data_IF_394163276421
#
_entry.id   IF_394163276421
#
_cell.length_a   1.000
_cell.length_b   1.000
_cell.length_c   1.000
_cell.angle_alpha   90.00
_cell.angle_beta   90.00
_cell.angle_gamma   90.00
#
_symmetry.space_group_name_H-M   'P 1'
#
loop_
_entity.id
_entity.type
_entity.pdbx_description
1 polymer ?
#
# COMPACT_ATOMS: atom_id res chain seq x y z
N UNK A 1 -0.57 0.00 -8.50
CA UNK A 1 -1.09 -1.54 -7.08
C UNK A 1 -0.63 -1.31 -6.53
N UNK A 2 -1.44 -1.95 -5.35
CA UNK A 2 -1.62 -2.47 -4.11
C UNK A 2 -0.65 -3.63 -3.41
N UNK A 3 0.00 -3.87 -2.37
CA UNK A 3 0.69 -5.41 -2.91
C UNK A 3 1.35 -5.75 -1.17
N UNK A 4 0.47 -6.11 -0.25
CA UNK A 4 1.12 -6.90 1.00
C UNK A 4 1.84 -8.12 0.82
N UNK A 5 3.46 -7.69 0.92
CA UNK A 5 4.60 -8.90 0.92
C UNK A 5 4.17 -9.69 1.37
N UNK A 6 3.64 -9.99 2.63
CA UNK A 6 4.37 -10.59 3.59
C UNK A 6 5.86 -10.23 4.07
N UNK A 7 6.66 -9.59 4.23
CA UNK A 7 7.75 -8.92 4.51
C UNK A 7 8.39 -10.56 4.91
N UNK A 8 7.82 -10.60 6.19
CA UNK A 8 8.62 -11.74 6.85
C UNK A 8 8.38 -13.45 6.80
N UNK A 9 7.67 -13.20 4.77
CA UNK A 9 7.86 -14.75 3.99
C UNK A 9 9.44 -14.89 3.88
N UNK A 10 10.25 -13.97 3.95
CA UNK A 10 11.69 -14.42 3.71
C UNK A 10 12.03 -15.18 4.79
N UNK A 11 11.54 -15.06 6.01
CA UNK A 11 12.66 -16.74 7.00
C UNK A 11 11.85 -17.78 6.60
N UNK A 12 10.83 -18.24 5.49
CA UNK A 12 10.66 -19.40 5.40
C UNK A 12 11.17 -19.81 4.01
N UNK A 13 11.17 -18.73 3.25
CA UNK A 13 11.49 -18.68 1.40
C UNK A 13 12.61 -17.68 1.11
N UNK A 14 13.94 -17.94 0.95
CA UNK A 14 14.98 -17.20 0.36
C UNK A 14 15.17 -16.51 -0.70
N UNK A 15 14.10 -17.04 -1.93
CA UNK A 15 14.24 -16.13 -3.17
C UNK A 15 12.50 -15.36 -2.79
N UNK A 16 12.15 -14.74 -1.85
CA UNK A 16 11.02 -14.17 -1.22
C UNK A 16 10.84 -12.94 -2.56
N UNK A 17 11.88 -12.04 -2.06
CA UNK A 17 12.31 -10.61 -2.98
C UNK A 17 12.11 -10.90 -3.98
N UNK A 18 12.89 -11.89 -4.88
CA UNK A 18 12.90 -12.07 -6.14
C UNK A 18 11.69 -12.40 -6.80
N UNK A 19 11.03 -13.47 -6.20
CA UNK A 19 9.30 -13.80 -6.43
C UNK A 19 8.41 -12.40 -6.48
N UNK A 20 8.28 -11.65 -5.57
CA UNK A 20 7.90 -10.00 -5.13
C UNK A 20 7.98 -9.67 -6.44
N UNK A 21 9.16 -9.40 -6.48
CA UNK A 21 9.67 -8.56 -7.84
C UNK A 21 9.31 -9.17 -9.42
N UNK A 22 9.30 -10.30 -9.78
CA UNK A 22 8.96 -10.76 -10.64
C UNK A 22 7.59 -10.70 -10.86
N UNK A 23 6.70 -11.00 -10.20
CA UNK A 23 5.15 -10.50 -10.07
C UNK A 23 4.72 -8.77 -10.17
N UNK A 24 5.80 -7.94 -9.55
CA UNK A 24 5.97 -6.28 -10.21
C UNK A 24 6.35 -5.92 -11.23
N UNK A 25 7.39 -6.40 -11.95
CA UNK A 25 8.19 -6.35 -13.15
C UNK A 25 6.70 -7.06 -14.41
N UNK A 26 6.44 -8.34 -14.16
CA UNK A 26 5.38 -8.69 -15.30
C UNK A 26 4.13 -7.93 -15.60
N UNK A 27 3.47 -7.44 -14.13
CA UNK A 27 2.23 -6.80 -14.29
C UNK A 27 2.65 -5.35 -14.27
N UNK A 28 4.00 -5.24 -14.29
CA UNK A 28 3.99 -3.50 -15.13
C UNK A 28 3.61 -2.14 -14.54
N UNK A 29 3.33 -2.08 -13.53
CA UNK A 29 2.51 -0.54 -12.80
C UNK A 29 3.05 -0.05 -13.03
N UNK A 30 2.88 1.63 -13.08
CA UNK A 30 3.74 2.84 -13.43
C UNK A 30 4.25 3.33 -11.82
N UNK A 31 3.16 2.82 -10.74
CA UNK A 31 2.98 3.33 -9.50
C UNK A 31 2.94 1.60 -8.52
N UNK A 32 3.52 1.58 -7.44
CA UNK A 32 3.24 0.47 -6.53
C UNK A 32 3.16 0.62 -4.82
N UNK A 33 2.56 0.59 -4.06
CA UNK A 33 1.99 0.96 -2.93
C UNK A 33 2.62 -0.58 -2.28
N UNK A 34 3.41 -1.05 -1.53
CA UNK A 34 3.75 -1.71 -0.73
C UNK A 34 4.09 -1.81 0.80
N UNK A 35 3.80 -3.25 1.26
CA UNK A 35 3.00 -2.62 2.53
C UNK A 35 3.96 -3.87 3.38
N UNK A 36 3.99 -4.26 4.37
CA UNK A 36 4.97 -5.35 5.44
C UNK A 36 6.62 -5.43 4.98
N UNK A 37 7.16 -4.28 4.48
CA UNK A 37 8.30 -4.32 3.85
C UNK A 37 9.49 -4.42 5.50
N UNK A 38 10.05 -5.01 5.81
CA UNK A 38 11.33 -5.02 6.62
C UNK A 38 12.71 -4.90 5.96
N UNK A 39 13.40 -3.75 6.84
CA UNK A 39 14.85 -3.51 6.56
C UNK A 39 15.54 -4.39 7.71
N UNK A 40 16.91 -5.09 7.79
CA UNK A 40 17.85 -5.40 8.60
C UNK A 40 17.05 -6.09 9.71
N UNK A 41 15.73 -6.51 9.61
CA UNK A 41 14.93 -7.29 10.64
C UNK A 41 15.39 -8.47 10.58
N UNK A 42 15.43 -9.17 11.60
CA UNK A 42 15.66 -10.53 11.85
C UNK A 42 14.28 -11.62 10.86
N UNK A 43 13.24 -11.35 10.83
CA UNK A 43 11.96 -11.54 10.12
C UNK A 43 12.46 -11.51 8.33
N UNK A 44 13.47 -10.81 8.01
CA UNK A 44 13.58 -10.59 6.59
C UNK A 44 15.08 -10.78 6.36
N UNK A 45 15.74 -12.35 7.68
CA UNK A 45 17.43 -12.64 7.81
C UNK A 45 18.01 -11.33 7.49
N UNK A 46 17.76 -10.26 8.18
CA UNK A 46 18.62 -9.12 8.33
C UNK A 46 18.82 -8.36 6.96
N UNK A 47 17.93 -8.48 6.16
CA UNK A 47 18.01 -8.38 4.62
C UNK A 47 17.74 -6.94 4.70
N UNK A 48 17.83 -6.06 3.54
CA UNK A 48 17.04 -4.76 2.99
C UNK A 48 16.49 -5.28 2.09
N UNK A 49 14.94 -5.56 2.44
CA UNK A 49 13.93 -5.83 1.12
C UNK A 49 13.94 -4.66 0.39
N UNK A 50 13.97 -3.07 0.42
CA UNK A 50 13.46 -2.22 0.07
C UNK A 50 14.45 -2.42 -1.21
N UNK A 51 16.40 -1.97 -0.61
CA UNK A 51 17.22 -2.11 -1.58
C UNK A 51 17.15 -3.48 -2.60
N UNK A 52 16.37 -4.26 -2.23
CA UNK A 52 16.43 -5.38 -3.05
C UNK A 52 15.28 -5.12 -4.21
N UNK A 53 14.08 -4.46 -3.83
CA UNK A 53 13.28 -5.09 -4.69
C UNK A 53 13.42 -3.83 -5.55
N UNK A 54 14.33 -2.55 -5.29
CA UNK A 54 14.56 -1.82 -5.93
C UNK A 54 15.38 -2.01 -6.97
N UNK A 55 16.80 -2.59 -6.87
CA UNK A 55 17.08 -3.32 -7.94
C UNK A 55 16.84 -4.32 -8.34
N UNK A 56 16.11 -5.12 -8.07
CA UNK A 56 15.49 -6.09 -8.74
C UNK A 56 13.96 -5.48 -9.74
N UNK A 57 13.14 -4.41 -9.32
CA UNK A 57 12.20 -3.90 -10.65
C UNK A 57 12.91 -3.30 -11.31
N UNK A 58 14.27 -2.53 -10.87
CA UNK A 58 14.53 -1.28 -11.82
C UNK A 58 13.80 0.40 -11.31
N UNK A 59 12.63 0.16 -10.60
CA UNK A 59 11.70 0.99 -10.06
C UNK A 59 12.54 2.06 -8.95
N UNK A 60 12.18 3.57 -8.95
CA UNK A 60 12.48 4.00 -7.98
C UNK A 60 12.01 4.06 -7.22
N UNK A 61 12.41 3.60 -5.57
CA UNK A 61 11.61 2.98 -4.37
C UNK A 61 12.27 3.74 -2.95
N UNK A 62 11.09 4.36 -2.52
CA UNK A 62 10.98 5.42 -1.06
C UNK A 62 10.78 4.05 0.19
N UNK A 63 10.93 4.37 1.34
CA UNK A 63 10.69 3.08 1.95
C UNK A 63 10.17 4.12 3.55
N UNK A 64 8.93 4.35 3.83
CA UNK A 64 8.37 4.78 4.70
C UNK A 64 8.43 3.96 6.08
N UNK A 65 9.53 4.67 7.05
CA UNK A 65 9.27 3.76 8.29
C UNK A 65 7.96 3.38 9.43
N UNK A 66 7.23 2.48 9.70
CA UNK A 66 6.28 2.65 10.76
C UNK A 66 6.84 2.46 12.10
N UNK A 67 7.74 1.62 12.28
CA UNK A 67 8.40 1.30 13.59
C UNK A 67 10.03 1.06 13.02
N UNK A 68 11.06 0.91 14.05
CA UNK A 68 12.32 0.72 13.94
C UNK A 68 12.72 1.42 14.38
N UNK A 69 14.48 1.21 14.74
CA UNK A 69 15.77 2.38 14.89
C UNK A 69 16.52 2.46 13.86
N UNK A 70 16.26 2.66 13.27
CA UNK A 70 17.27 2.62 11.90
C UNK A 70 18.56 1.45 11.33
N UNK A 71 18.44 0.05 12.60
CA UNK A 71 19.33 -0.69 12.45
C UNK A 71 18.19 -1.96 11.80
N UNK A 72 16.74 -1.94 12.54
CA UNK A 72 16.04 -3.19 12.29
C UNK A 72 14.55 -2.41 11.85
N UNK A 73 14.03 -2.31 10.86
CA UNK A 73 12.84 -1.33 10.49
C UNK A 73 11.78 -2.10 9.51
N UNK A 74 10.08 -1.78 9.82
CA UNK A 74 9.14 -1.95 9.26
C UNK A 74 8.64 -1.30 8.98
N UNK A 75 7.79 -1.19 7.84
CA UNK A 75 7.05 -0.30 7.49
C UNK A 75 6.63 -0.47 6.13
N UNK A 76 6.02 0.77 5.45
CA UNK A 76 5.64 0.64 3.69
C UNK A 76 6.62 1.06 2.86
N UNK A 77 6.12 0.86 1.66
CA UNK A 77 6.93 1.47 0.36
C UNK A 77 6.45 2.06 -0.94
N UNK A 78 6.84 2.98 -1.62
CA UNK A 78 6.26 3.62 -2.72
C UNK A 78 7.63 3.06 -3.74
N UNK A 79 6.95 2.56 -4.69
CA UNK A 79 8.08 2.02 -6.18
C UNK A 79 7.07 3.00 -7.28
N UNK A 80 8.63 3.52 -8.30
CA UNK A 80 7.37 4.19 -9.17
C UNK A 80 8.39 3.80 -10.67
N UNK A 81 8.14 4.14 -11.78
CA UNK A 81 8.69 3.80 -12.85
C UNK A 81 8.87 5.58 -13.07
N UNK A 82 8.64 6.48 -12.44
CA UNK A 82 8.59 8.08 -12.63
C UNK A 82 9.64 8.07 -11.61
N UNK A 83 9.63 9.20 -11.30
CA UNK A 83 10.84 10.33 -10.57
C UNK A 83 10.01 10.27 -9.30
N UNK A 84 10.92 10.31 -7.89
CA UNK A 84 9.86 10.62 -6.56
C UNK A 84 10.77 11.71 -6.69
N UNK A 85 9.84 12.93 -5.87
CA UNK A 85 9.92 14.03 -6.05
C UNK A 85 10.35 14.72 -4.87
N UNK A 86 8.90 14.25 -3.74
CA UNK A 86 9.23 14.72 -2.39
C UNK A 86 8.32 13.74 -1.47
N UNK A 87 8.71 13.03 -0.39
CA UNK A 87 8.60 12.70 0.81
C UNK A 87 7.51 13.19 2.20
N UNK A 88 6.92 12.40 2.24
CA UNK A 88 6.43 12.56 3.89
C UNK A 88 5.75 11.32 4.77
N UNK A 89 5.84 11.28 5.91
CA UNK A 89 5.53 9.73 6.73
C UNK A 89 4.64 10.41 7.85
N UNK A 90 3.25 9.85 7.80
CA UNK A 90 2.07 10.52 8.76
C UNK A 90 2.36 9.36 9.69
N UNK A 91 2.30 9.15 11.18
CA UNK A 91 2.03 8.38 12.31
C UNK A 91 0.40 8.52 12.49
N UNK A 92 0.17 7.00 12.42
CA UNK A 92 -1.47 6.80 12.70
C UNK A 92 -1.84 6.40 14.35
N UNK A 93 -3.06 6.97 14.76
CA UNK A 93 -3.35 7.19 15.86
C UNK A 93 -3.53 5.60 16.38
N UNK A 94 -4.03 5.44 17.86
CA UNK A 94 -3.67 3.83 18.14
C UNK A 94 -2.92 3.24 18.44
N UNK A 95 -3.79 2.55 20.00
CA UNK A 95 -2.74 1.11 20.52
C UNK A 95 -2.08 0.43 19.88
N UNK A 96 -1.17 -0.39 19.95
CA UNK A 96 -0.79 -1.73 19.30
C UNK A 96 0.59 -1.56 18.71
N UNK A 97 0.85 -2.15 17.38
CA UNK A 97 1.60 -1.88 16.56
C UNK A 97 1.63 -0.74 15.34
N UNK A 98 2.98 0.26 16.00
CA UNK A 98 2.95 1.58 15.08
C UNK A 98 2.84 1.90 13.74
N UNK A 99 1.19 1.97 13.20
CA UNK A 99 1.27 2.21 11.79
C UNK A 99 1.56 3.85 10.86
N UNK A 100 1.68 3.52 9.71
CA UNK A 100 2.12 5.09 9.53
C UNK A 100 1.44 5.67 7.69
N UNK A 101 1.03 6.30 7.68
CA UNK A 101 0.94 6.51 6.31
C UNK A 101 2.41 7.00 5.45
N UNK A 102 2.74 6.36 4.26
CA UNK A 102 3.89 7.08 3.55
C UNK A 102 3.05 7.99 2.23
N UNK A 103 3.38 9.12 2.12
CA UNK A 103 2.91 10.51 1.11
C UNK A 103 4.21 10.31 -0.05
N UNK A 104 4.16 9.94 -0.94
CA UNK A 104 5.62 10.13 -1.98
C UNK A 104 5.14 11.09 -3.44
N UNK A 105 5.29 12.44 -3.42
CA UNK A 105 5.15 12.85 -4.57
C UNK A 105 6.13 12.00 -5.88
N UNK A 106 5.27 11.82 -7.11
CA UNK A 106 5.73 11.25 -7.75
C UNK A 106 5.37 11.80 -9.05
N UNK A 107 6.62 11.95 -10.41
CA UNK A 107 6.06 12.58 -11.83
C UNK A 107 6.30 11.29 -12.44
N UNK A 108 5.06 11.09 -12.94
CA UNK A 108 5.47 9.74 -14.42
C UNK A 108 4.57 10.28 -15.72
N UNK A 109 5.53 10.43 -16.43
CA UNK A 109 5.52 10.56 -17.76
C UNK A 109 4.86 12.49 -17.43
N UNK A 110 5.38 13.59 -16.72
CA UNK A 110 5.12 14.87 -16.68
C UNK A 110 3.70 14.59 -15.94
N UNK A 111 2.72 13.41 -15.48
CA UNK A 111 1.60 13.73 -14.28
C UNK A 111 2.28 13.76 -12.79
N UNK A 112 1.72 14.70 -12.52
CA UNK A 112 2.40 14.98 -10.95
C UNK A 112 1.32 14.70 -10.26
N UNK A 113 1.42 13.47 -9.30
CA UNK A 113 0.54 13.09 -8.20
C UNK A 113 1.08 12.51 -6.69
N UNK A 114 0.15 12.80 -5.73
CA UNK A 114 0.94 11.75 -4.51
C UNK A 114 0.57 10.34 -4.44
N UNK A 115 1.43 9.40 -4.20
CA UNK A 115 0.93 8.14 -3.74
C UNK A 115 1.73 7.76 -2.48
N UNK A 116 -0.02 7.72 -1.68
CA UNK A 116 -0.47 7.10 -0.67
C UNK A 116 -0.02 5.82 -0.08
N UNK A 117 0.17 5.33 0.88
CA UNK A 117 0.65 3.97 0.97
C UNK A 117 0.45 4.03 2.87
N UNK A 118 -0.39 2.87 2.93
CA UNK A 118 -1.05 2.82 4.48
C UNK A 118 -1.16 1.38 4.46
N UNK A 119 -0.63 0.92 5.97
CA UNK A 119 -1.48 -0.71 6.22
C UNK A 119 -1.96 -0.11 7.20
N UNK A 120 -3.28 -0.24 7.88
CA UNK A 120 -4.32 0.11 8.72
C UNK A 120 -3.49 -1.53 10.46
N UNK A 121 -3.76 -1.06 11.44
CA UNK A 121 -4.01 -2.52 12.25
C UNK A 121 -4.73 -3.77 12.36
N UNK A 122 -4.02 -4.92 12.11
CA UNK A 122 -4.43 -6.08 11.79
C UNK A 122 -5.52 -6.36 13.11
N UNK A 123 -6.11 -8.01 12.74
CA UNK A 123 -6.53 -8.07 13.43
C UNK A 123 -6.11 -8.67 15.05
N UNK A 124 -6.80 -7.41 16.29
CA UNK A 124 -5.84 -7.66 17.25
C UNK A 124 -7.28 -7.07 18.34
N UNK A 125 -7.08 -7.56 19.67
CA UNK A 125 -8.19 -7.52 20.87
C UNK A 125 -8.84 -6.30 20.55
N UNK A 126 -7.86 -4.88 19.84
CA UNK A 126 -8.57 -3.77 19.73
C UNK A 126 -8.76 -3.22 18.21
N UNK A 127 -8.50 -4.22 17.66
CA UNK A 127 -8.48 -4.16 16.61
C UNK A 127 -9.53 -3.05 15.41
N UNK A 128 -10.62 -3.34 15.50
CA UNK A 128 -11.98 -2.34 14.72
C UNK A 128 -11.54 -0.81 15.05
N UNK A 129 -11.39 -0.64 16.31
CA UNK A 129 -11.64 0.44 17.01
C UNK A 129 -10.34 1.40 16.45
N UNK A 130 -9.10 0.77 16.63
CA UNK A 130 -7.81 1.56 16.42
C UNK A 130 -8.09 1.59 14.43
N UNK A 131 -8.55 0.79 14.27
CA UNK A 131 -8.69 1.18 12.40
C UNK A 131 -9.23 1.93 11.78
N UNK A 132 -10.60 2.41 12.95
CA UNK A 132 -11.55 2.89 12.49
C UNK A 132 -10.93 4.50 13.20
N UNK A 133 -10.28 4.80 13.69
CA UNK A 133 -9.08 6.35 14.42
C UNK A 133 -8.25 6.38 13.09
N UNK A 134 -7.74 5.07 12.50
CA UNK A 134 -6.75 5.14 11.53
C UNK A 134 -7.15 5.54 10.11
N UNK A 135 -8.60 5.13 9.88
CA UNK A 135 -9.01 4.98 8.89
C UNK A 135 -9.24 6.82 8.72
N UNK A 136 -9.80 6.53 9.44
CA UNK A 136 -10.57 9.11 9.89
C UNK A 136 -9.23 9.60 10.04
N UNK A 137 -8.53 9.36 10.17
CA UNK A 137 -7.00 9.89 10.48
C UNK A 137 -6.23 10.48 8.82
N UNK A 138 -6.46 8.86 8.29
CA UNK A 138 -6.12 8.87 6.44
C UNK A 138 -7.31 9.48 5.54
N UNK A 139 -7.89 9.50 6.18
CA UNK A 139 -9.24 10.25 5.18
C UNK A 139 -9.20 11.81 5.32
N UNK A 140 -8.55 12.52 7.06
CA UNK A 140 -8.25 13.76 7.20
C UNK A 140 -6.95 14.15 6.08
N UNK A 141 -5.89 13.39 6.35
CA UNK A 141 -4.92 13.53 5.69
C UNK A 141 -4.86 13.32 3.94
N UNK A 142 -5.67 12.32 3.69
CA UNK A 142 -5.71 12.60 2.04
C UNK A 142 -7.04 13.64 1.39
N UNK A 143 -7.52 14.12 2.48
CA UNK A 143 -8.32 15.45 2.36
C UNK A 143 -7.65 16.75 2.05
N UNK A 144 -6.63 17.04 2.57
CA UNK A 144 -5.66 18.74 2.77
C UNK A 144 -4.87 18.13 1.46
N UNK A 145 -4.99 16.80 0.30
CA UNK A 145 -3.79 16.94 -0.65
C UNK A 145 -4.07 18.25 -1.48
N UNK A 146 -3.15 18.71 -1.83
CA UNK A 146 -2.97 20.16 -2.72
C UNK A 146 -2.59 19.30 -4.20
N UNK A 147 -2.73 18.13 -4.59
CA UNK A 147 -2.17 17.63 -5.45
C UNK A 147 -3.33 16.47 -5.72
N UNK A 148 -3.21 16.33 -6.86
CA UNK A 148 -4.25 14.74 -7.73
C UNK A 148 -3.47 13.49 -6.94
N UNK A 149 -4.38 12.81 -5.94
CA UNK A 149 -3.61 11.45 -5.19
C UNK A 149 -4.14 9.81 -6.05
N UNK A 150 -3.24 9.04 -5.24
CA UNK A 150 -3.26 7.89 -5.63
C UNK A 150 -3.23 6.83 -3.63
N UNK A 151 -4.51 6.70 -3.04
CA UNK A 151 -4.31 5.97 -1.76
C UNK A 151 -4.44 4.46 -2.04
N UNK A 152 -3.36 3.64 -1.89
CA UNK A 152 -2.93 2.32 -1.70
C UNK A 152 -2.59 2.10 -0.45
N UNK A 153 -3.22 0.64 -0.02
CA UNK A 153 -2.79 -0.17 1.04
C UNK A 153 -3.92 -1.56 1.19
N UNK A 154 -3.43 -1.86 2.59
CA UNK A 154 -4.17 -3.20 2.86
C UNK A 154 -4.55 -2.36 4.68
N UNK A 155 -6.19 -2.39 4.16
CA UNK A 155 -6.78 -1.52 5.16
C UNK A 155 -7.36 -2.43 6.21
N UNK A 156 -7.36 -3.86 6.22
CA UNK A 156 -7.32 -4.81 7.28
C UNK A 156 -8.78 -5.26 7.62
N UNK A 157 -9.67 -4.94 6.76
CA UNK A 157 -11.25 -4.44 6.92
C UNK A 157 -12.00 -4.76 5.30
N UNK A 158 -12.83 -5.26 5.91
CA UNK A 158 -13.96 -5.48 4.44
C UNK A 158 -14.78 -4.20 3.89
N UNK A 159 -15.13 -4.38 2.93
CA UNK A 159 -15.77 -3.07 2.05
C UNK A 159 -17.01 -2.77 2.68
N UNK A 160 -17.40 -3.19 3.62
CA UNK A 160 -18.99 -3.19 3.82
C UNK A 160 -18.97 -2.40 5.76
N UNK A 161 -17.31 -1.97 5.45
CA UNK A 161 -17.35 -1.95 7.72
C UNK A 161 -17.43 -0.39 7.39
N UNK A 162 -17.38 -0.11 8.95
CA UNK A 162 -17.89 0.93 9.49
C UNK A 162 -16.55 2.19 8.76
N UNK A 163 -15.17 1.21 9.32
CA UNK A 163 -13.71 2.15 8.98
C UNK A 163 -13.80 2.64 7.32
N UNK A 164 -14.59 2.17 6.66
CA UNK A 164 -14.51 2.42 5.38
C UNK A 164 -15.29 3.54 4.76
N UNK A 165 -16.44 3.90 5.78
CA UNK A 165 -17.49 4.43 5.70
C UNK A 165 -17.15 6.25 5.02
N UNK A 166 -15.85 6.89 5.69
CA UNK A 166 -15.09 7.68 4.74
C UNK A 166 -14.20 7.63 3.70
N UNK A 167 -14.64 6.57 3.30
CA UNK A 167 -13.77 5.99 1.66
C UNK A 167 -15.31 5.97 0.48
N UNK A 168 -16.39 6.16 0.83
CA UNK A 168 -17.53 5.56 0.25
C UNK A 168 -18.60 6.88 0.03
N UNK A 169 -18.79 7.67 0.68
CA UNK A 169 -19.43 8.59 -0.03
C UNK A 169 -19.30 9.73 -1.23
N UNK A 170 -17.59 9.13 -1.59
CA UNK A 170 -17.51 10.10 -2.75
C UNK A 170 -16.75 11.60 -2.84
N UNK A 171 -17.17 11.82 -1.74
CA UNK A 171 -16.52 13.21 -1.86
C UNK A 171 -14.91 13.21 -1.14
N UNK A 172 -13.93 12.28 -1.09
CA UNK A 172 -12.86 12.48 -0.69
C UNK A 172 -12.36 11.86 -1.49
N UNK A 173 -12.68 10.62 -1.75
CA UNK A 173 -12.04 9.65 -3.21
C UNK A 173 -13.13 8.77 -3.94
N UNK A 174 -12.53 8.08 -5.19
CA UNK A 174 -13.13 7.39 -5.94
C UNK A 174 -12.48 6.16 -5.35
N UNK A 175 -13.64 5.33 -5.04
CA UNK A 175 -13.45 4.11 -4.78
C UNK A 175 -12.91 2.58 -5.93
N UNK A 176 -12.53 1.75 -5.88
CA UNK A 176 -12.19 0.37 -7.11
C UNK A 176 -12.66 -0.60 -6.06
N UNK A 177 -14.55 -0.15 -6.40
CA UNK A 177 -15.30 -1.50 -5.58
C UNK A 177 -15.68 -2.24 -7.04
N UNK A 178 -14.80 -3.12 -7.31
CA UNK A 178 -14.99 -4.38 -7.85
C UNK A 178 -16.22 -5.49 -6.88
N UNK A 179 -17.18 -5.58 -7.38
CA UNK A 179 -17.97 -6.41 -6.60
C UNK A 179 -17.21 -8.27 -6.57
N UNK A 180 -16.80 -8.79 -5.77
CA UNK A 180 -16.29 -10.10 -4.88
C UNK A 180 -14.72 -10.28 -5.12
N UNK A 181 -13.93 -8.70 -5.13
CA UNK A 181 -12.55 -9.34 -5.29
C UNK A 181 -12.06 -10.01 -3.52
N UNK A 182 -10.85 -10.80 -3.96
CA UNK A 182 -10.27 -11.26 -3.31
C UNK A 182 -9.07 -11.42 -2.83
N UNK A 183 -8.36 -10.50 -2.11
CA UNK A 183 -7.16 -10.31 -2.37
C UNK A 183 -6.19 -10.79 -0.89
N UNK A 184 -7.08 -10.94 0.42
CA UNK A 184 -6.86 -12.29 0.51
C UNK A 184 -6.67 -13.72 1.14
N UNK A 185 -5.85 -14.58 0.39
CA UNK A 185 -6.10 -15.56 0.64
C UNK A 185 -6.66 -16.89 1.12
N UNK A 186 -6.14 -16.91 2.38
CA UNK A 186 -6.77 -17.76 3.53
C UNK A 186 -8.15 -17.04 3.96
N UNK A 187 -8.92 -15.81 3.80
CA UNK A 187 -9.50 -15.42 4.62
C UNK A 187 -10.92 -15.18 3.84
N UNK A 188 -10.25 -15.35 2.41
CA UNK A 188 -11.24 -14.97 1.02
C UNK A 188 -12.18 -13.80 1.60
N UNK A 189 -10.86 -12.70 2.05
CA UNK A 189 -11.75 -11.40 2.06
C UNK A 189 -10.87 -10.57 1.17
N UNK A 190 -11.87 -9.05 0.83
CA UNK A 190 -11.29 -8.28 0.32
C UNK A 190 -10.62 -7.06 1.21
N UNK A 191 -9.09 -6.52 1.44
CA UNK A 191 -8.22 -5.92 2.17
C UNK A 191 -7.74 -5.15 1.93
N UNK A 192 -7.29 -5.09 0.33
CA UNK A 192 -6.71 -4.30 -0.38
C UNK A 192 -7.28 -3.24 -1.00
N UNK A 193 -7.26 -1.82 -0.82
CA UNK A 193 -7.82 -1.20 -1.56
C UNK A 193 -7.09 -0.02 -2.54
N UNK A 194 -7.51 0.51 -3.31
CA UNK A 194 -7.05 1.67 -4.40
C UNK A 194 -8.02 2.38 -4.68
N UNK A 195 -7.73 3.40 -3.91
CA UNK A 195 -8.30 5.34 -3.85
C UNK A 195 -7.99 5.73 -4.99
N UNK A 196 -8.82 6.55 -5.49
CA UNK A 196 -8.17 7.77 -6.04
C UNK A 196 -8.99 9.12 -5.70
N UNK A 197 -8.12 10.69 -6.38
CA UNK A 197 -8.85 11.22 -6.07
C UNK A 197 -9.77 11.39 -6.91
N UNK A 198 -11.18 12.79 -6.59
CA UNK A 198 -11.92 12.18 -7.77
C UNK A 198 -12.23 12.96 -8.64
N UNK A 199 -11.22 13.77 -9.24
CA UNK A 199 -10.79 14.13 -10.67
C UNK A 199 -10.47 12.83 -11.33
N UNK A 200 -9.67 11.76 -11.07
CA UNK A 200 -9.80 10.52 -11.61
C UNK A 200 -10.58 9.55 -11.27
N UNK A 201 -10.39 8.74 -12.53
CA UNK A 201 -11.33 7.45 -13.02
C UNK A 201 -10.81 6.42 -12.79
N UNK A 202 -11.17 5.44 -12.00
CA UNK A 202 -10.51 3.76 -12.19
C UNK A 202 -11.28 3.13 -13.29
N UNK A 203 -11.12 3.01 -14.17
CA UNK A 203 -11.38 2.47 -15.60
C UNK A 203 -11.04 0.43 -15.18
N UNK A 204 -9.99 0.13 -15.17
CA UNK A 204 -10.14 -1.95 -14.92
C UNK A 204 -9.41 -1.48 -13.41
N UNK A 205 -9.78 -3.19 -13.04
CA UNK A 205 -9.20 -3.38 -11.79
C UNK A 205 -9.34 -4.72 -11.31
N UNK A 206 -8.54 -5.60 -11.19
CA UNK A 206 -7.63 -6.55 -11.45
C UNK A 206 -7.43 -7.26 -10.24
N UNK A 207 -7.32 -8.38 -9.64
CA UNK A 207 -6.71 -9.60 -8.59
C UNK A 207 -5.57 -10.46 -9.21
N UNK A 208 -4.44 -10.03 -9.20
CA UNK A 208 -2.95 -10.67 -9.71
C UNK A 208 -2.89 -12.08 -8.89
N UNK A 209 -3.60 -12.95 -9.16
CA UNK A 209 -3.85 -14.70 -8.43
C UNK A 209 -2.25 -15.42 -8.77
N UNK A 210 -0.95 -14.34 -8.04
CA UNK A 210 -0.13 -15.17 -8.07
C UNK A 210 1.16 -14.46 -7.06
N UNK A 211 2.33 -14.91 -6.67
CA UNK A 211 3.41 -14.42 -5.52
C UNK A 211 3.59 -15.32 -4.40
N UNK A 212 4.03 -14.71 -3.69
CA UNK A 212 4.89 -15.33 -2.50
C UNK A 212 3.72 -15.23 -1.49
N UNK A 213 3.30 -14.15 -1.07
CA UNK A 213 2.56 -13.52 -0.31
C UNK A 213 0.89 -14.03 -0.26
N UNK A 214 0.62 -14.25 1.07
CA UNK A 214 -0.89 -14.75 1.53
C UNK A 214 -1.69 -13.75 0.87
N UNK A 215 -1.01 -11.95 0.32
CA UNK A 215 -2.00 -11.51 -0.33
C UNK A 215 -2.14 -11.37 -1.38
N UNK A 216 -2.67 -11.21 -2.65
CA UNK A 216 -2.84 -11.27 -3.70
C UNK A 216 -2.82 -9.80 -4.46
N UNK A 217 -1.85 -9.12 -5.18
CA UNK A 217 -1.89 -7.79 -5.65
C UNK A 217 -3.16 -7.35 -6.13
N UNK A 218 -3.18 -6.38 -6.04
CA UNK A 218 -4.38 -5.35 -6.87
C UNK A 218 -4.22 -4.78 -7.52
N UNK A 219 -4.32 -4.34 -8.60
CA UNK A 219 -3.71 -3.50 -9.83
C UNK A 219 -5.05 -2.86 -10.63
N UNK A 220 -4.74 -1.22 -10.47
CA UNK A 220 -6.29 -0.64 -11.41
C UNK A 220 -5.09 -0.24 -12.43
N UNK A 221 -6.22 0.38 -13.30
CA UNK A 221 -5.35 0.92 -14.34
C UNK A 221 -6.63 2.53 -13.78
N UNK A 222 -6.13 4.27 -13.93
CA UNK A 222 -5.90 5.13 -13.82
C UNK A 222 -6.46 6.35 -14.66
N UNK A 223 -7.39 6.68 -14.73
CA UNK A 223 -7.19 7.74 -15.93
C UNK A 223 -7.87 9.58 -15.47
N UNK A 224 -7.16 10.31 -15.66
CA UNK A 224 -8.05 11.94 -15.71
C UNK A 224 -9.27 11.96 -16.22
N UNK A 225 -10.41 12.44 -14.94
CA UNK A 225 -11.39 12.92 -15.86
C UNK A 225 -11.45 13.79 -16.53
N UNK A 226 -11.78 13.88 -17.74
CA UNK A 226 -11.93 14.87 -18.69
C UNK A 226 -13.18 15.66 -18.10
#
# INVERSE_FOLDING_TARGET
>A
MTYNIKGHGALLRPRHSERIAEVIRETKPDIAGVQEMHRGTWKARFRDQAAELERLTGMQLVFGRAMGDGSSEYGNAVLTRGSIVATHIDALPGPGEPRSMLGATVDVDGVRLIAYVTHLAAWARFGSRTRLLQAEAVARLVAKSELPFVLMGDFNTNPTSEELRAFHDGTIVTSCFVEKIVTHRATKQCLDYIFTDPTWLIRDARVITRGPSDHWPLLAAIERSG
#
